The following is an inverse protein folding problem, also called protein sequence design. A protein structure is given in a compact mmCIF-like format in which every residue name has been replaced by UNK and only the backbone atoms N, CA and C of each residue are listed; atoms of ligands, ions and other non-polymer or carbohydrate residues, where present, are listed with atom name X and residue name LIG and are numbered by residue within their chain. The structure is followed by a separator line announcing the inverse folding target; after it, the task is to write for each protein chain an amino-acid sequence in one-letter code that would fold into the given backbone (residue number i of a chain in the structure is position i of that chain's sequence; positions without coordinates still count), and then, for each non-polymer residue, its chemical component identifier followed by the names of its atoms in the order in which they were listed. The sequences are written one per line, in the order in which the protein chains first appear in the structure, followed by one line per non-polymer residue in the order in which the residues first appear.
data_IF_463699379718
#
_entry.id   IF_463699379718
#
_cell.length_a   1.000
_cell.length_b   1.000
_cell.length_c   1.000
_cell.angle_alpha   90.00
_cell.angle_beta   90.00
_cell.angle_gamma   90.00
#
_symmetry.space_group_name_H-M   'P 1'
#
loop_
_entity.id
_entity.type
_entity.pdbx_description
1 polymer ?
#
# COMPACT_ATOMS: atom_id res chain seq x y z
N UNK A 1 11.82 -8.34 -25.62
CA UNK A 1 13.10 -7.73 -24.56
C UNK A 1 12.15 -8.37 -23.72
N UNK A 2 12.11 -8.95 -22.28
CA UNK A 2 11.24 -9.57 -21.33
C UNK A 2 12.04 -9.53 -20.07
N UNK A 3 13.45 -8.41 -19.89
CA UNK A 3 14.51 -8.21 -19.04
C UNK A 3 14.05 -7.47 -17.87
N UNK A 4 13.50 -6.88 -17.69
CA UNK A 4 13.11 -5.76 -16.59
C UNK A 4 11.77 -6.13 -15.76
N UNK A 5 11.21 -7.07 -15.71
CA UNK A 5 9.81 -7.43 -14.99
C UNK A 5 10.43 -7.00 -13.42
N UNK A 6 11.66 -7.64 -12.88
CA UNK A 6 11.73 -8.09 -11.64
C UNK A 6 12.64 -6.36 -11.11
N UNK A 7 13.18 -5.60 -11.55
CA UNK A 7 13.65 -4.64 -11.31
C UNK A 7 13.80 -3.72 -9.63
N UNK A 8 14.59 -4.44 -9.28
CA UNK A 8 14.13 -4.18 -7.46
C UNK A 8 13.75 -2.56 -7.39
N UNK A 9 14.35 -1.63 -8.20
CA UNK A 9 14.08 0.22 -8.16
C UNK A 9 12.68 0.38 -8.70
N UNK A 10 12.17 -0.35 -9.52
CA UNK A 10 10.80 0.01 -9.88
C UNK A 10 10.16 -0.40 -9.42
N UNK A 11 10.35 -1.16 -8.48
CA UNK A 11 9.59 -1.27 -6.55
C UNK A 11 9.88 -0.68 -5.32
N UNK A 12 10.95 0.68 -5.79
CA UNK A 12 11.44 1.63 -4.66
C UNK A 12 12.18 0.69 -4.05
N UNK A 13 13.15 -0.11 -4.36
CA UNK A 13 14.74 -0.23 -3.79
C UNK A 13 15.69 1.34 -3.94
N UNK A 14 15.99 1.37 -2.97
CA UNK A 14 17.12 2.92 -3.79
C UNK A 14 18.12 2.38 -2.08
N UNK A 15 19.19 3.86 -2.07
CA UNK A 15 20.34 3.29 -0.91
C UNK A 15 19.89 3.55 0.61
N UNK A 16 18.76 3.86 0.88
CA UNK A 16 18.02 4.04 2.14
C UNK A 16 18.24 2.00 2.60
N UNK A 17 17.13 1.77 1.23
CA UNK A 17 16.92 0.04 1.81
C UNK A 17 18.58 -0.73 1.62
N UNK A 18 19.06 -0.48 0.53
CA UNK A 18 20.64 -0.98 0.28
C UNK A 18 21.74 -0.45 1.76
N UNK A 19 21.60 0.49 2.31
CA UNK A 19 22.17 0.86 3.62
C UNK A 19 21.73 -0.31 4.33
N UNK A 20 20.49 -0.74 4.58
CA UNK A 20 19.43 -1.01 5.88
C UNK A 20 19.95 -3.12 5.40
N UNK A 21 20.25 -3.57 4.31
CA UNK A 21 20.15 -4.68 3.74
C UNK A 21 21.77 -4.53 3.92
N UNK A 22 23.07 -4.05 3.91
CA UNK A 22 24.25 -4.20 3.74
C UNK A 22 24.75 -5.43 4.80
N UNK A 23 24.36 -5.52 5.54
CA UNK A 23 24.85 -6.24 6.69
C UNK A 23 24.55 -7.47 6.25
N UNK A 24 23.25 -7.80 5.40
CA UNK A 24 23.12 -9.15 4.90
C UNK A 24 23.27 -9.68 3.42
N UNK A 25 23.90 -8.73 2.95
CA UNK A 25 24.60 -8.70 1.29
C UNK A 25 25.39 -9.84 1.77
N UNK A 26 26.56 -9.01 2.91
CA UNK A 26 27.50 -10.18 2.68
C UNK A 26 27.71 -11.47 3.02
N UNK A 27 26.08 -12.03 3.63
CA UNK A 27 25.78 -13.00 3.97
C UNK A 27 25.08 -14.38 3.17
N UNK A 28 24.82 -13.81 1.52
CA UNK A 28 24.46 -14.56 0.23
C UNK A 28 22.62 -14.58 1.10
N UNK A 29 22.06 -13.28 1.32
CA UNK A 29 20.71 -12.96 1.68
C UNK A 29 20.28 -12.53 -0.01
N UNK A 30 19.09 -12.48 0.05
CA UNK A 30 18.61 -11.67 -1.09
C UNK A 30 17.08 -10.41 -0.47
N UNK A 31 17.02 -9.60 -1.08
CA UNK A 31 16.32 -8.41 -0.88
C UNK A 31 14.95 -9.19 -1.61
N UNK A 32 13.93 -8.77 -0.70
CA UNK A 32 12.23 -9.16 -1.35
C UNK A 32 11.65 -8.25 -0.75
N UNK A 33 10.49 -7.65 -1.62
CA UNK A 33 9.57 -6.58 -1.27
C UNK A 33 8.53 -7.76 -1.20
N UNK A 34 7.61 -7.41 -0.32
CA UNK A 34 5.92 -7.80 0.37
C UNK A 34 5.03 -7.52 -0.52
N UNK A 35 4.30 -8.33 -1.58
CA UNK A 35 2.82 -7.35 -2.30
C UNK A 35 1.70 -8.27 -1.88
N UNK A 36 2.28 -9.60 -0.88
CA UNK A 36 0.93 -9.80 0.01
C UNK A 36 1.43 -11.16 1.08
N UNK A 37 0.70 -10.92 2.11
CA UNK A 37 0.46 -11.72 3.45
C UNK A 37 -0.92 -12.54 3.52
N UNK A 38 -0.39 -13.55 3.80
CA UNK A 38 -1.88 -14.69 3.97
C UNK A 38 -1.46 -15.84 5.00
N UNK A 39 -1.96 -16.03 5.92
CA UNK A 39 -2.13 -16.87 6.92
C UNK A 39 -0.46 -17.45 7.15
N UNK A 40 0.65 -16.29 7.65
CA UNK A 40 1.71 -16.11 7.74
C UNK A 40 2.97 -16.66 6.47
N UNK A 41 2.37 -16.58 5.68
CA UNK A 41 3.15 -17.04 4.08
C UNK A 41 2.71 -15.40 3.56
N UNK A 42 3.96 -15.33 3.04
CA UNK A 42 4.69 -14.08 2.58
C UNK A 42 4.98 -13.96 0.98
N UNK A 43 4.13 -13.44 0.08
CA UNK A 43 4.48 -13.32 -1.11
C UNK A 43 5.39 -12.11 -1.34
N UNK A 44 7.12 -12.18 -2.55
CA UNK A 44 7.63 -11.22 -2.42
C UNK A 44 8.00 -11.20 -3.64
N UNK A 45 7.97 -10.27 -4.59
CA UNK A 45 9.18 -9.56 -5.30
C UNK A 45 10.82 -9.78 -5.07
N UNK A 46 11.43 -10.70 -5.52
CA UNK A 46 12.67 -10.32 -6.02
C UNK A 46 13.48 -10.57 -6.65
N UNK A 47 14.87 -10.36 -6.99
CA UNK A 47 15.69 -9.83 -8.28
C UNK A 47 15.79 -11.30 -8.98
N UNK A 48 14.80 -12.55 -9.20
CA UNK A 48 15.17 -14.03 -9.25
C UNK A 48 13.48 -14.01 -9.22
N UNK A 49 12.38 -13.20 -9.30
CA UNK A 49 11.23 -13.13 -9.61
C UNK A 49 10.23 -13.06 -8.30
N UNK A 50 8.81 -13.71 -8.38
CA UNK A 50 8.31 -13.87 -7.26
C UNK A 50 8.47 -15.51 -6.28
N UNK A 51 8.46 -15.39 -5.25
CA UNK A 51 9.17 -15.73 -3.99
C UNK A 51 7.66 -15.72 -2.93
N UNK A 52 7.39 -17.01 -2.55
CA UNK A 52 6.76 -17.72 -1.39
C UNK A 52 7.94 -17.49 0.07
N UNK A 53 7.45 -16.86 1.31
CA UNK A 53 8.20 -17.27 2.25
C UNK A 53 7.30 -17.25 3.36
N UNK A 54 8.28 -17.53 4.56
CA UNK A 54 7.51 -17.33 5.91
C UNK A 54 8.84 -16.93 6.88
N UNK A 55 8.37 -15.82 8.13
CA UNK A 55 9.11 -16.10 8.92
C UNK A 55 10.04 -16.86 9.79
N UNK A 56 11.28 -16.79 9.56
CA UNK A 56 12.23 -18.16 10.84
C UNK A 56 11.65 -17.64 12.13
N UNK A 57 11.69 -19.13 12.86
CA UNK A 57 12.30 -19.58 14.00
C UNK A 57 12.49 -18.35 15.08
N UNK A 58 14.04 -17.19 14.35
CA UNK A 58 14.44 -16.45 15.10
C UNK A 58 13.63 -15.21 15.24
N UNK A 59 13.17 -14.71 13.76
CA UNK A 59 12.05 -13.46 13.86
C UNK A 59 11.61 -14.09 14.62
N UNK A 60 10.02 -14.90 14.94
CA UNK A 60 8.95 -15.39 15.60
C UNK A 60 9.42 -15.07 17.01
N UNK A 61 10.96 -15.11 17.50
CA UNK A 61 11.03 -15.51 19.26
C UNK A 61 11.47 -14.56 19.12
N UNK A 62 12.15 -12.93 18.67
CA UNK A 62 12.54 -11.70 19.22
C UNK A 62 11.84 -11.00 19.00
N UNK A 63 10.11 -10.96 18.39
CA UNK A 63 9.06 -10.63 17.77
C UNK A 63 8.44 -10.01 18.66
N UNK A 64 8.30 -8.41 19.65
CA UNK A 64 7.81 -8.58 20.77
C UNK A 64 6.47 -8.07 20.47
N UNK A 65 5.63 -8.05 18.76
CA UNK A 65 4.45 -7.97 18.48
C UNK A 65 3.63 -8.04 17.37
N UNK A 66 2.78 -7.66 17.21
CA UNK A 66 2.65 -7.75 15.71
C UNK A 66 3.33 -7.09 14.63
N UNK A 67 3.82 -5.71 14.92
CA UNK A 67 4.42 -4.68 14.28
C UNK A 67 6.19 -5.58 13.53
N UNK A 68 6.58 -6.54 14.51
CA UNK A 68 7.90 -6.63 14.02
C UNK A 68 7.69 -7.59 12.95
N UNK A 69 6.80 -8.26 12.44
CA UNK A 69 6.15 -8.93 11.16
C UNK A 69 6.14 -8.30 10.07
N UNK A 70 6.77 -8.81 9.24
CA UNK A 70 6.48 -8.20 7.98
C UNK A 70 4.96 -8.07 6.99
N UNK A 71 4.92 -6.88 6.90
CA UNK A 71 3.50 -6.47 6.32
C UNK A 71 3.86 -6.36 5.04
N UNK A 72 2.98 -5.93 4.16
CA UNK A 72 2.67 -5.60 2.77
C UNK A 72 3.52 -4.25 2.47
N UNK A 73 4.27 -4.23 1.43
CA UNK A 73 5.13 -3.04 1.69
C UNK A 73 6.40 -3.06 2.04
N UNK A 74 6.80 -3.84 3.00
CA UNK A 74 7.74 -4.22 3.77
C UNK A 74 8.83 -4.46 2.42
N UNK A 75 9.90 -4.47 2.94
CA UNK A 75 11.11 -4.80 2.22
C UNK A 75 12.06 -6.07 3.48
N UNK A 76 12.58 -7.42 2.69
CA UNK A 76 13.40 -8.02 3.65
C UNK A 76 14.15 -8.65 3.01
N UNK A 77 14.85 -9.44 4.03
CA UNK A 77 16.56 -10.37 4.23
C UNK A 77 16.16 -11.19 4.04
N UNK A 78 15.74 -12.44 2.86
CA UNK A 78 15.48 -13.55 2.67
C UNK A 78 16.49 -14.31 2.18
N UNK A 79 16.37 -15.50 2.96
CA UNK A 79 17.62 -16.86 2.33
C UNK A 79 16.66 -17.98 1.70
N UNK A 80 17.47 -18.62 0.57
CA UNK A 80 16.49 -19.56 -0.24
C UNK A 80 17.63 -20.69 0.24
N UNK A 81 16.51 -21.97 0.14
CA UNK A 81 17.41 -22.99 0.79
C UNK A 81 17.13 -24.05 -0.50
N UNK A 82 18.49 -24.91 -1.06
CA UNK A 82 17.76 -25.38 -2.05
C UNK A 82 17.41 -26.94 -1.59
N UNK A 83 16.46 -27.33 -2.64
CA UNK A 83 15.19 -28.12 -1.92
C UNK A 83 13.85 -28.02 -1.42
N UNK A 84 13.74 -26.35 -1.00
CA UNK A 84 12.76 -25.96 -0.36
C UNK A 84 11.99 -25.33 -1.19
N UNK A 85 10.51 -25.36 -0.57
CA UNK A 85 9.79 -24.28 -1.95
C UNK A 85 9.48 -22.97 -1.38
N UNK A 86 9.99 -22.98 -0.18
CA UNK A 86 9.65 -21.63 0.96
C UNK A 86 11.24 -21.15 0.76
N UNK A 87 10.75 -19.77 1.20
CA UNK A 87 12.51 -18.98 1.46
C UNK A 87 12.02 -18.53 2.62
N UNK A 88 13.21 -18.28 3.47
CA UNK A 88 13.16 -17.97 4.74
C UNK A 88 13.12 -16.11 5.24
N UNK A 89 12.30 -15.58 5.71
CA UNK A 89 12.27 -14.02 5.59
C UNK A 89 13.18 -14.04 7.16
N UNK A 90 14.63 -13.89 7.18
CA UNK A 90 15.34 -13.26 8.34
C UNK A 90 15.12 -12.10 9.08
N UNK A 91 15.08 -11.25 8.36
CA UNK A 91 14.73 -9.52 8.92
C UNK A 91 13.47 -9.00 8.26
N UNK A 92 13.23 -7.77 8.92
CA UNK A 92 12.09 -7.10 7.65
C UNK A 92 13.34 -5.79 8.41
N UNK A 93 13.54 -4.93 6.77
CA UNK A 93 14.37 -4.08 6.88
C UNK A 93 13.69 -2.74 7.32
N UNK A 94 14.62 -1.76 7.75
CA UNK A 94 13.97 -0.18 7.80
C UNK A 94 12.73 0.17 7.43
N UNK A 95 12.03 0.90 8.21
CA UNK A 95 10.36 1.16 7.54
C UNK A 95 10.65 2.95 7.19
N UNK A 96 10.37 3.01 5.85
CA UNK A 96 10.06 4.72 5.89
C UNK A 96 8.61 5.44 6.06
N UNK A 97 7.40 4.04 6.12
CA UNK A 97 6.16 4.92 6.28
C UNK A 97 6.03 3.62 7.25
N UNK A 98 4.62 3.84 7.92
CA UNK A 98 3.76 2.34 8.40
C UNK A 98 2.56 3.01 8.81
N UNK A 99 1.43 2.33 8.03
CA UNK A 99 -0.13 2.39 8.48
C UNK A 99 -0.29 1.61 9.40
N UNK A 100 -0.58 1.80 10.70
CA UNK A 100 -0.92 0.69 11.58
C UNK A 100 -2.17 0.78 11.16
N UNK A 101 -2.84 -0.10 12.58
CA UNK A 101 -4.45 -0.08 13.14
C UNK A 101 -4.27 -0.99 14.06
N UNK A 102 -5.17 -0.27 15.26
CA UNK A 102 -5.23 -0.60 16.62
C UNK A 102 -5.95 -1.74 16.37
N UNK A 103 -5.20 -3.59 16.88
CA UNK A 103 -6.24 -4.30 17.04
C UNK A 103 -7.04 -4.35 18.35
N UNK A 104 -8.21 -5.02 18.23
CA UNK A 104 -9.44 -4.95 19.37
C UNK A 104 -8.94 -6.34 20.33
N UNK A 105 -8.31 -5.59 21.77
CA UNK A 105 -7.99 -6.74 22.07
C UNK A 105 -7.43 -6.23 24.03
N UNK A 106 -7.15 -6.76 24.84
CA UNK A 106 -6.50 -7.19 26.13
C UNK A 106 -5.76 -6.08 26.38
N UNK A 107 -4.78 -6.76 25.22
CA UNK A 107 -3.40 -5.34 24.79
C UNK A 107 -3.75 -4.84 23.59
N UNK A 108 -3.34 -3.32 23.67
CA UNK A 108 -3.84 -2.82 22.15
C UNK A 108 -2.85 -3.34 20.92
N UNK A 109 -2.55 -4.45 20.81
CA UNK A 109 -1.54 -4.66 19.70
C UNK A 109 -1.33 -3.50 18.20
N UNK A 110 -0.56 -2.90 17.90
CA UNK A 110 -0.18 -1.83 16.90
C UNK A 110 -0.11 -3.00 15.50
N UNK A 111 -0.93 -3.16 14.56
CA UNK A 111 -0.84 -4.19 13.30
C UNK A 111 -0.15 -3.43 11.95
N UNK A 112 1.05 -3.53 11.65
CA UNK A 112 0.72 -2.73 10.55
C UNK A 112 0.50 -3.62 9.08
N UNK A 113 -0.80 -2.69 8.67
CA UNK A 113 -1.57 -2.91 7.31
C UNK A 113 -0.38 -2.60 6.16
N UNK A 114 -0.25 -1.77 5.92
CA UNK A 114 1.09 -1.41 4.80
C UNK A 114 2.50 -0.71 5.49
N UNK A 115 3.39 -0.92 4.66
CA UNK A 115 4.88 -0.03 5.06
C UNK A 115 5.43 0.40 3.77
N UNK A 116 5.93 1.32 4.02
CA UNK A 116 6.78 1.86 2.65
C UNK A 116 5.64 2.38 2.05
N UNK A 117 4.59 3.42 2.21
CA UNK A 117 3.53 3.96 1.42
C UNK A 117 4.33 5.11 0.92
N UNK A 118 4.83 5.86 -0.21
CA UNK A 118 5.24 7.27 -0.31
C UNK A 118 4.16 8.14 -0.84
N UNK A 119 2.80 8.03 -0.96
CA UNK A 119 1.55 8.62 -1.43
C UNK A 119 0.35 8.16 -0.53
N UNK A 120 -0.55 8.93 -0.31
CA UNK A 120 -1.84 7.88 -0.14
C UNK A 120 -3.11 8.96 -0.69
N UNK A 121 -3.59 8.72 -1.10
CA UNK A 121 -4.72 9.10 -2.34
C UNK A 121 -6.11 8.73 -1.09
N UNK A 122 -6.46 9.91 -1.06
CA UNK A 122 -7.48 9.89 -0.03
C UNK A 122 -8.71 10.31 -0.48
N UNK A 123 -9.39 9.22 -1.14
CA UNK A 123 -10.77 9.07 -1.86
C UNK A 123 -11.91 9.19 -1.08
N UNK A 124 -12.61 10.00 -1.52
CA UNK A 124 -13.74 10.97 -0.85
C UNK A 124 -14.83 10.72 -2.16
N UNK A 125 -16.08 10.25 -1.82
CA UNK A 125 -17.04 10.70 -3.15
C UNK A 125 -17.96 12.03 -2.95
N UNK A 126 -18.16 12.35 -3.67
CA UNK A 126 -19.28 13.49 -3.44
C UNK A 126 -20.24 13.11 -4.13
N UNK A 127 -21.06 11.87 -3.41
CA UNK A 127 -22.19 11.79 -3.32
C UNK A 127 -22.38 11.73 -1.84
N UNK A 128 -23.32 10.66 -1.20
CA UNK A 128 -23.85 10.52 0.41
C UNK A 128 -22.30 10.40 1.34
N UNK A 129 -21.46 9.85 0.45
CA UNK A 129 -19.97 9.74 1.38
C UNK A 129 -19.51 10.91 1.89
N UNK A 130 -19.78 12.32 1.25
CA UNK A 130 -18.65 13.70 1.55
C UNK A 130 -18.66 14.06 2.63
N UNK A 131 -17.78 13.70 3.60
CA UNK A 131 -17.07 13.87 5.14
C UNK A 131 -16.85 14.42 5.15
N UNK A 132 -16.05 15.81 5.32
CA UNK A 132 -14.71 16.65 5.96
C UNK A 132 -14.08 15.95 7.05
N UNK A 133 -14.57 15.85 8.39
CA UNK A 133 -14.34 15.07 9.51
C UNK A 133 -14.02 13.87 9.25
N UNK A 134 -14.48 13.20 8.63
CA UNK A 134 -13.69 11.67 7.53
C UNK A 134 -12.32 11.95 7.14
N UNK A 135 -12.21 12.76 6.43
CA UNK A 135 -11.17 13.37 5.52
C UNK A 135 -10.11 13.70 6.44
N UNK A 136 -10.23 14.45 7.21
CA UNK A 136 -9.33 15.13 8.57
C UNK A 136 -8.97 13.90 9.28
N UNK A 137 -9.60 13.14 9.99
CA UNK A 137 -8.74 11.72 10.20
C UNK A 137 -8.05 11.18 10.01
N UNK A 138 -8.37 11.08 8.12
CA UNK A 138 -7.66 10.45 7.48
C UNK A 138 -6.27 11.20 7.29
N UNK A 139 -6.13 12.17 6.78
CA UNK A 139 -5.12 12.88 6.89
C UNK A 139 -4.68 13.11 7.77
N UNK A 140 -4.69 12.90 9.03
CA UNK A 140 -4.21 12.91 10.03
C UNK A 140 -2.78 11.53 10.36
N UNK A 141 -3.64 10.29 10.19
CA UNK A 141 -3.03 9.19 9.56
C UNK A 141 -2.36 8.69 8.72
N UNK A 142 -2.39 9.39 7.59
CA UNK A 142 -1.49 9.77 6.75
C UNK A 142 0.13 10.44 6.76
N UNK A 143 -0.50 11.37 7.75
CA UNK A 143 0.41 12.11 8.03
C UNK A 143 1.59 11.19 9.41
N UNK A 144 0.81 11.22 10.15
CA UNK A 144 1.57 10.11 11.59
C UNK A 144 2.56 8.67 10.56
N UNK A 145 1.30 8.18 9.52
CA UNK A 145 2.43 7.35 8.94
C UNK A 145 4.07 7.75 8.39
N UNK A 146 3.69 8.69 7.64
CA UNK A 146 5.22 9.15 7.18
C UNK A 146 5.17 9.35 5.55
N UNK A 147 4.03 9.04 5.39
CA UNK A 147 3.08 9.36 3.87
C UNK A 147 2.58 10.56 3.24
N UNK A 148 2.96 11.10 1.98
CA UNK A 148 2.50 12.37 1.70
C UNK A 148 1.12 12.38 1.32
N UNK A 149 0.00 12.57 1.91
CA UNK A 149 -1.69 12.43 1.65
C UNK A 149 -2.14 13.47 0.10
N UNK A 150 -2.55 13.43 -0.37
CA UNK A 150 -3.31 13.76 -1.12
C UNK A 150 -4.84 13.64 -1.35
N UNK A 151 -5.56 14.66 -1.20
CA UNK A 151 -7.41 13.94 -1.48
C UNK A 151 -7.80 13.73 -3.03
N UNK A 152 -8.28 13.24 -3.10
CA UNK A 152 -9.24 13.02 -4.38
C UNK A 152 -10.80 13.01 -3.87
N UNK A 153 -11.55 13.90 -4.42
CA UNK A 153 -13.15 14.30 -4.87
C UNK A 153 -13.21 13.36 -6.00
N UNK A 154 -13.66 12.42 -5.77
CA UNK A 154 -14.41 11.47 -6.57
C UNK A 154 -15.53 11.82 -7.19
N UNK A 155 -15.90 11.07 -7.88
CA UNK A 155 -17.64 11.53 -8.66
C UNK A 155 -17.92 12.94 -8.58
N UNK A 156 -17.07 13.95 -9.12
CA UNK A 156 -17.33 15.26 -9.58
C UNK A 156 -18.19 15.68 -10.43
N UNK A 157 -18.89 14.79 -11.32
CA UNK A 157 -19.78 14.97 -12.30
C UNK A 157 -20.94 15.08 -11.64
N UNK A 158 -21.39 14.88 -10.25
CA UNK A 158 -22.18 14.69 -9.42
C UNK A 158 -22.85 16.12 -8.79
N UNK A 159 -21.79 17.09 -9.02
CA UNK A 159 -21.61 18.56 -8.12
C UNK A 159 -21.47 19.46 -9.05
N UNK A 160 -22.92 20.35 -9.01
CA UNK A 160 -22.14 21.90 -9.80
C UNK A 160 -20.90 22.36 -8.89
N UNK A 161 -21.05 22.49 -7.69
CA UNK A 161 -20.18 23.34 -6.98
C UNK A 161 -19.00 23.03 -6.48
N UNK A 162 -17.96 22.34 -7.36
CA UNK A 162 -16.57 21.97 -7.11
C UNK A 162 -15.98 22.39 -6.75
N UNK A 163 -15.70 23.88 -6.69
CA UNK A 163 -14.75 24.55 -5.97
C UNK A 163 -15.21 25.16 -4.74
N UNK A 164 -16.00 25.19 -4.15
CA UNK A 164 -17.02 25.61 -2.85
C UNK A 164 -16.22 24.61 -2.14
N UNK A 165 -16.37 23.45 -2.20
CA UNK A 165 -16.69 21.60 -1.55
C UNK A 165 -14.39 21.49 -1.89
N UNK A 166 -14.04 22.39 -2.71
CA UNK A 166 -12.52 22.50 -2.53
C UNK A 166 -11.92 23.19 -1.35
N UNK A 167 -12.57 24.31 -1.15
CA UNK A 167 -12.20 25.20 0.16
C UNK A 167 -12.23 24.70 1.56
N UNK A 168 -13.33 23.98 1.55
CA UNK A 168 -13.64 23.49 2.84
C UNK A 168 -12.67 21.92 3.10
N UNK A 169 -12.11 21.53 2.41
CA UNK A 169 -11.31 20.03 2.40
C UNK A 169 -9.71 21.26 2.33
N UNK A 170 -9.78 22.04 2.13
CA UNK A 170 -8.07 23.07 1.80
C UNK A 170 -8.28 23.41 3.24
N UNK A 171 -9.25 23.92 3.65
CA UNK A 171 -9.04 23.93 5.09
C UNK A 171 -8.59 23.38 5.96
N UNK A 172 -8.56 21.76 5.85
CA UNK A 172 -8.45 20.46 6.90
C UNK A 172 -7.07 20.18 6.36
N UNK A 173 -6.95 20.53 4.35
CA UNK A 173 -6.02 19.83 4.22
C UNK A 173 -4.62 20.51 4.06
N UNK A 174 -4.21 21.29 5.19
CA UNK A 174 -3.12 21.80 4.99
C UNK A 174 -1.55 21.11 4.24
N UNK A 175 -1.32 21.84 2.92
CA UNK A 175 0.07 21.03 2.41
C UNK A 175 -0.08 20.10 1.54
N UNK A 176 -1.83 19.82 1.60
CA UNK A 176 -1.93 18.42 0.82
C UNK A 176 -2.83 19.02 -0.64
N UNK A 177 -2.23 18.12 -1.43
CA UNK A 177 -3.26 18.74 -2.58
C UNK A 177 -4.60 18.29 -3.07
N UNK A 178 -5.68 19.11 -3.80
CA UNK A 178 -6.85 18.77 -3.66
C UNK A 178 -7.14 18.44 -5.12
N UNK A 179 -7.79 16.80 -5.42
CA UNK A 179 -7.69 17.11 -6.75
C UNK A 179 -9.40 16.65 -7.06
N UNK A 180 -9.76 16.81 -8.13
CA UNK A 180 -11.53 16.38 -8.66
C UNK A 180 -11.18 15.34 -9.86
N UNK A 181 -12.08 14.56 -9.88
CA UNK A 181 -11.95 13.19 -10.88
C UNK A 181 -13.56 12.43 -10.79
N UNK A 182 -13.71 12.30 -12.28
CA UNK A 182 -14.76 11.23 -11.99
C UNK A 182 -14.02 10.35 -12.67
N UNK A 183 -14.05 9.19 -11.96
CA UNK A 183 -13.32 8.07 -12.46
C UNK A 183 -14.25 7.28 -13.42
N UNK A 184 -15.55 7.30 -13.24
CA UNK A 184 -16.33 6.81 -13.99
C UNK A 184 -16.70 7.13 -15.74
N UNK A 185 -16.38 8.81 -15.84
CA UNK A 185 -16.44 9.12 -17.09
C UNK A 185 -15.04 9.13 -17.47
N UNK A 186 -13.62 8.67 -16.52
CA UNK A 186 -12.08 9.09 -16.87
C UNK A 186 -11.94 10.19 -16.93
N UNK A 187 -12.78 11.47 -16.38
CA UNK A 187 -12.30 12.80 -16.44
C UNK A 187 -11.38 13.18 -15.43
N UNK A 188 -10.00 13.80 -15.31
CA UNK A 188 -9.08 14.13 -14.32
C UNK A 188 -8.61 13.08 -13.52
N UNK A 189 -8.45 12.15 -14.06
CA UNK A 189 -7.66 10.99 -13.71
C UNK A 189 -6.20 10.85 -13.72
N UNK A 190 -6.07 11.68 -15.10
CA UNK A 190 -4.44 11.96 -15.34
C UNK A 190 -3.70 12.71 -14.12
N UNK A 191 -4.51 13.69 -13.54
CA UNK A 191 -4.04 14.30 -12.32
C UNK A 191 -3.31 13.74 -11.19
N UNK A 192 -3.71 12.41 -11.36
CA UNK A 192 -2.95 11.37 -10.21
C UNK A 192 -1.73 10.33 -10.28
N UNK A 193 -1.26 10.72 -11.83
CA UNK A 193 -0.12 10.63 -12.58
C UNK A 193 1.06 10.91 -12.07
N UNK A 194 1.39 12.35 -11.89
CA UNK A 194 2.53 12.61 -11.21
C UNK A 194 3.00 12.31 -10.33
N UNK A 195 1.87 10.88 -9.02
CA UNK A 195 2.54 10.64 -7.76
C UNK A 195 2.87 9.30 -8.41
N UNK A 196 2.26 8.66 -9.28
CA UNK A 196 2.42 7.49 -9.97
C UNK A 196 3.73 7.32 -10.84
N UNK A 197 4.80 7.36 -9.63
CA UNK A 197 5.88 7.09 -10.63
C UNK A 197 7.17 6.10 -10.83
N UNK A 198 8.06 5.50 -11.51
CA UNK A 198 8.70 4.94 -10.90
C UNK A 198 8.96 4.72 -9.54
N UNK A 199 9.18 3.38 -9.11
CA UNK A 199 9.83 3.19 -7.27
C UNK A 199 9.10 4.16 -6.61
N UNK A 200 7.92 4.65 -6.82
CA UNK A 200 6.44 5.19 -6.12
C UNK A 200 5.92 4.39 -5.63
N UNK A 201 5.71 4.00 -4.00
CA UNK A 201 4.37 3.40 -3.78
C UNK A 201 3.09 4.28 -3.99
N UNK A 202 1.85 3.90 -3.89
CA UNK A 202 0.68 4.85 -3.73
C UNK A 202 -0.12 3.70 -3.18
N UNK A 203 -0.89 4.39 -2.15
CA UNK A 203 -2.30 3.99 -1.33
C UNK A 203 -3.36 4.50 -1.38
N UNK A 204 -4.46 3.81 -2.16
CA UNK A 204 -5.74 4.37 -1.89
C UNK A 204 -6.55 3.87 -0.57
N UNK A 205 -7.38 5.02 0.34
CA UNK A 205 -7.75 4.83 1.23
C UNK A 205 -9.08 6.01 1.43
N UNK A 206 -10.14 5.30 1.75
CA UNK A 206 -11.66 5.87 1.69
C UNK A 206 -12.65 4.91 1.71
N UNK A 207 -13.80 5.25 2.20
CA UNK A 207 -14.74 4.44 2.11
C UNK A 207 -15.44 3.62 1.08
N UNK A 208 -16.11 2.66 1.86
CA UNK A 208 -16.04 2.01 0.87
C UNK A 208 -17.18 1.57 -0.35
N UNK A 209 -17.15 2.17 -1.81
CA UNK A 209 -17.80 2.76 -2.79
C UNK A 209 -17.93 3.71 -3.08
N UNK A 210 -16.56 4.68 -2.82
CA UNK A 210 -16.30 6.54 -2.91
C UNK A 210 -15.75 5.99 -4.36
N UNK A 211 -15.54 4.82 -5.06
CA UNK A 211 -14.88 4.68 -6.14
C UNK A 211 -12.98 4.45 -6.42
N UNK A 212 -12.54 3.96 -5.58
CA UNK A 212 -11.09 3.25 -5.28
C UNK A 212 -10.75 2.09 -6.20
N UNK A 213 -12.01 0.67 -6.30
CA UNK A 213 -11.56 -0.03 -7.95
C UNK A 213 -11.95 0.70 -9.10
N UNK A 214 -12.93 1.63 -9.20
CA UNK A 214 -13.03 2.37 -10.55
C UNK A 214 -11.80 3.48 -10.87
N UNK A 215 -10.92 3.63 -10.17
CA UNK A 215 -10.04 4.67 -9.99
C UNK A 215 -8.78 3.47 -10.75
N UNK A 216 -8.33 2.58 -9.69
CA UNK A 216 -7.50 1.44 -10.01
C UNK A 216 -7.56 1.06 -11.46
N UNK A 217 -8.72 0.89 -11.94
CA UNK A 217 -9.06 -0.18 -13.31
C UNK A 217 -8.79 1.01 -13.94
N UNK A 218 -8.96 2.53 -14.24
CA UNK A 218 -8.88 3.18 -14.64
C UNK A 218 -7.67 3.56 -15.27
N UNK A 219 -6.68 3.18 -13.60
CA UNK A 219 -5.33 3.40 -14.31
C UNK A 219 -4.40 2.61 -14.41
N UNK A 220 -5.02 1.41 -14.69
CA UNK A 220 -4.49 0.15 -15.30
C UNK A 220 -4.87 -0.26 -16.63
N UNK A 221 -5.40 0.88 -17.23
CA UNK A 221 -6.27 0.19 -18.26
C UNK A 221 -7.93 0.03 -18.79
N UNK A 222 -8.12 -0.10 -17.91
CA UNK A 222 -9.84 -0.52 -17.77
C UNK A 222 -10.36 -1.83 -17.40
N UNK A 223 -9.42 -3.12 -17.60
CA UNK A 223 -9.46 -4.34 -17.85
C UNK A 223 -9.00 -5.00 -16.41
N UNK A 224 -8.41 -4.35 -15.45
CA UNK A 224 -7.28 -5.35 -14.64
C UNK A 224 -8.64 -5.94 -13.50
N UNK A 225 -9.50 -5.45 -12.88
CA UNK A 225 -10.10 -6.08 -11.58
C UNK A 225 -11.54 -6.75 -12.33
N UNK A 226 -11.67 -6.47 -13.93
CA UNK A 226 -12.97 -7.71 -13.92
C UNK A 226 -12.53 -8.87 -13.88
N UNK A 227 -11.41 -9.30 -13.45
CA UNK A 227 -10.79 -10.84 -13.49
C UNK A 227 -10.78 -11.57 -11.78
N UNK A 228 -11.05 -9.86 -10.53
CA UNK A 228 -11.24 -10.48 -9.41
C UNK A 228 -12.21 -10.36 -8.41
N UNK A 229 -13.26 -10.15 -9.36
CA UNK A 229 -14.57 -9.92 -8.99
C UNK A 229 -15.54 -11.61 -9.07
N UNK A 230 -14.67 -12.50 -9.68
CA UNK A 230 -15.15 -13.93 -9.15
C UNK A 230 -14.15 -15.16 -8.88
N UNK A 231 -14.51 -15.62 -7.94
CA UNK A 231 -13.48 -17.05 -7.29
C UNK A 231 -12.32 -16.29 -5.94
N UNK A 232 -13.11 -16.58 -4.86
CA UNK A 232 -13.10 -17.84 -4.07
C UNK A 232 -14.39 -17.67 -3.10
N UNK A 233 -15.40 -17.99 -2.99
CA UNK A 233 -15.89 -19.62 -3.10
C UNK A 233 -15.70 -19.72 -1.34
N UNK A 234 -16.86 -19.04 -0.18
CA UNK A 234 -17.24 -19.57 0.84
C UNK A 234 -18.46 -18.74 1.39
N UNK A 235 -19.36 -19.39 0.79
CA UNK A 235 -20.59 -19.25 1.13
C UNK A 235 -20.79 -20.36 2.80
N UNK A 236 -20.68 -19.81 3.68
CA UNK A 236 -21.67 -20.31 5.33
C UNK A 236 -21.25 -19.34 6.37
N UNK A 237 -22.18 -19.06 6.69
CA UNK A 237 -22.39 -18.54 8.24
C UNK A 237 -22.42 -19.66 9.07
N UNK A 238 -21.16 -19.37 9.96
CA UNK A 238 -21.57 -18.93 11.69
C UNK A 238 -19.89 -18.72 12.48
#
# INVERSE_FOLDING_TARGET
MAEDKFNLETFGWDDFFAGGFAPYASEGYEAGRVFLQHNRIYMLYTAAGEAVAEATGRLRYNARGAEDFPAVGDWVAIRRTAGEDKSKIHEVLPRRSKFSRKAAGRETEEQIVAANVDTVFLVMGLDNDYNPRRAERYLIMAWESGAQPVVVLNKADLVENAEELRGEIELIAPGAPVLFLSAKRGEGVEQLMPYITRGRTVALMGSSGVGKSTIVNRLLGGEVQRIQEVRVGDDRGR
#
